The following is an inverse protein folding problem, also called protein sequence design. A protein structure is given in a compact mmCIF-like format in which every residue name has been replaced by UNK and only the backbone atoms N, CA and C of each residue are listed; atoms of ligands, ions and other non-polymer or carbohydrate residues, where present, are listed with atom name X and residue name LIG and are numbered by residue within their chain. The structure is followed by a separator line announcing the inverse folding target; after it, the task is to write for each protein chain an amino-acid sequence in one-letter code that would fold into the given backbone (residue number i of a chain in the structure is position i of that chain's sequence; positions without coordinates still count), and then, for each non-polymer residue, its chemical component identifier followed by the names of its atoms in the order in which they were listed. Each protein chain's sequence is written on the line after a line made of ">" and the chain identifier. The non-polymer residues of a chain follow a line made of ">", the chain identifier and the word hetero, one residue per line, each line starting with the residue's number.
data_IF_370232488988
#
_entry.id   IF_370232488988
#
_cell.length_a   1.000
_cell.length_b   1.000
_cell.length_c   1.000
_cell.angle_alpha   90.00
_cell.angle_beta   90.00
_cell.angle_gamma   90.00
#
_symmetry.space_group_name_H-M   'P 1'
#
loop_
_entity.id
_entity.type
_entity.pdbx_description
1 polymer ?
#
# COMPACT_ATOMS: atom_id res chain seq x y z
N UNK A 1 46.55 -44.40 15.53
CA UNK A 1 46.52 -43.17 16.11
C UNK A 1 47.53 -41.71 15.28
N UNK A 2 47.16 -41.15 15.19
CA UNK A 2 47.48 -39.92 14.02
C UNK A 2 48.00 -40.11 12.63
N UNK A 3 47.14 -39.53 11.44
CA UNK A 3 47.52 -38.87 10.34
C UNK A 3 47.82 -37.57 10.61
N UNK A 4 49.17 -36.88 9.74
CA UNK A 4 49.82 -35.77 9.54
C UNK A 4 50.04 -35.78 8.17
N UNK A 5 49.11 -34.66 7.88
CA UNK A 5 48.67 -33.97 6.34
C UNK A 5 49.84 -32.96 5.93
N UNK A 6 50.05 -33.16 4.31
CA UNK A 6 50.90 -32.56 3.69
C UNK A 6 49.95 -32.53 2.56
N UNK A 7 49.17 -31.34 2.12
CA UNK A 7 48.67 -31.26 0.80
C UNK A 7 49.27 -29.97 0.30
N UNK A 8 49.52 -29.78 -1.17
CA UNK A 8 50.44 -29.33 -1.50
C UNK A 8 49.40 -27.74 -2.66
N UNK A 9 50.58 -27.24 -2.15
CA UNK A 9 50.14 -25.52 -3.18
C UNK A 9 49.63 -26.11 -4.17
N UNK A 10 49.00 -24.92 -5.30
CA UNK A 10 48.71 -25.15 -6.53
C UNK A 10 48.74 -23.45 -6.87
N UNK A 11 49.63 -23.45 -7.28
CA UNK A 11 50.17 -21.66 -8.38
C UNK A 11 48.68 -20.95 -9.22
N UNK A 12 48.72 -20.09 -8.83
CA UNK A 12 48.02 -19.24 -9.57
C UNK A 12 48.72 -18.87 -10.95
N UNK A 13 48.41 -18.87 -12.20
CA UNK A 13 48.62 -18.98 -13.39
C UNK A 13 48.06 -17.81 -13.90
N UNK A 14 48.60 -16.24 -13.94
CA UNK A 14 48.30 -15.23 -15.11
C UNK A 14 48.43 -15.49 -16.33
N UNK A 15 48.08 -15.20 -17.12
CA UNK A 15 48.41 -15.05 -18.71
C UNK A 15 47.39 -13.53 -18.81
N UNK A 16 48.57 -12.66 -19.76
CA UNK A 16 47.90 -11.64 -20.41
C UNK A 16 48.58 -10.94 -21.98
N UNK A 17 48.16 -11.19 -22.64
CA UNK A 17 47.75 -9.76 -23.78
C UNK A 17 49.46 -10.26 -24.75
N UNK A 18 48.86 -10.10 -26.42
CA UNK A 18 48.08 -9.47 -27.37
C UNK A 18 48.19 -10.00 -28.39
N UNK A 19 48.29 -8.88 -29.88
CA UNK A 19 46.61 -8.54 -30.69
C UNK A 19 46.94 -9.21 -32.24
N UNK A 20 46.30 -9.54 -32.91
CA UNK A 20 45.89 -8.56 -34.61
C UNK A 20 45.24 -8.52 -34.76
N UNK A 21 45.33 -6.94 -35.84
CA UNK A 21 44.67 -6.63 -36.56
C UNK A 21 43.64 -7.38 -37.75
N UNK A 22 42.36 -7.12 -37.92
CA UNK A 22 41.36 -7.71 -38.91
C UNK A 22 40.39 -6.81 -39.01
N UNK A 23 40.01 -6.07 -40.17
CA UNK A 23 38.99 -5.21 -41.36
C UNK A 23 37.76 -6.23 -40.51
N UNK A 24 36.58 -4.55 -39.62
CA UNK A 24 35.07 -5.00 -40.24
C UNK A 24 34.89 -5.09 -41.94
N UNK A 25 33.61 -5.76 -41.69
CA UNK A 25 32.31 -4.82 -42.09
C UNK A 25 31.58 -5.00 -41.01
N UNK A 26 30.79 -4.33 -40.72
CA UNK A 26 29.40 -3.86 -39.66
C UNK A 26 28.44 -4.54 -40.53
N UNK A 27 27.51 -5.88 -40.17
CA UNK A 27 26.40 -5.94 -39.36
C UNK A 27 25.71 -5.79 -38.24
N UNK A 28 25.17 -5.22 -38.33
CA UNK A 28 24.09 -4.57 -36.48
C UNK A 28 23.09 -5.72 -36.45
N UNK A 29 23.71 -6.37 -35.80
CA UNK A 29 23.12 -7.55 -34.45
C UNK A 29 22.52 -6.34 -33.55
N UNK A 30 21.45 -6.09 -33.89
CA UNK A 30 20.76 -5.60 -32.78
C UNK A 30 20.40 -6.43 -31.64
N UNK A 31 21.30 -6.29 -30.31
CA UNK A 31 21.28 -7.00 -29.22
C UNK A 31 19.55 -7.32 -28.83
N UNK A 32 19.06 -8.70 -28.93
CA UNK A 32 17.92 -8.37 -27.94
C UNK A 32 17.69 -8.70 -26.67
N UNK A 33 17.95 -7.64 -25.82
CA UNK A 33 17.79 -7.39 -24.81
C UNK A 33 16.44 -8.33 -24.17
N UNK A 34 16.10 -9.36 -23.65
CA UNK A 34 14.69 -9.85 -22.82
C UNK A 34 14.00 -8.86 -22.11
N UNK A 35 13.26 -7.99 -23.09
CA UNK A 35 12.14 -7.60 -22.21
C UNK A 35 11.96 -8.04 -21.27
N UNK A 36 12.08 -7.38 -19.77
CA UNK A 36 11.55 -7.64 -18.90
C UNK A 36 9.45 -7.49 -19.05
N UNK A 37 9.50 -8.97 -18.53
CA UNK A 37 8.18 -9.09 -18.57
C UNK A 37 6.74 -7.92 -18.62
N UNK A 38 6.26 -7.36 -20.24
CA UNK A 38 5.26 -7.01 -19.75
C UNK A 38 4.17 -8.00 -18.54
N UNK A 39 4.10 -7.81 -17.56
CA UNK A 39 3.34 -8.51 -16.70
C UNK A 39 2.11 -7.12 -17.21
N UNK A 40 1.16 -7.71 -17.88
CA UNK A 40 0.17 -6.89 -17.94
C UNK A 40 -0.69 -6.29 -16.55
N UNK A 41 -0.67 -5.05 -16.17
CA UNK A 41 -1.30 -4.23 -15.47
C UNK A 41 -2.38 -3.26 -16.11
N UNK A 42 -2.69 -4.30 -17.08
CA UNK A 42 -4.36 -4.33 -17.37
C UNK A 42 -4.98 -4.04 -15.87
N UNK A 43 -5.39 -2.76 -16.16
CA UNK A 43 -6.77 -2.62 -14.93
C UNK A 43 -7.61 -4.07 -15.69
N UNK A 44 -8.29 -4.63 -14.33
CA UNK A 44 -9.28 -5.71 -14.71
C UNK A 44 -10.21 -5.25 -15.38
N UNK A 45 -11.04 -5.78 -16.51
CA UNK A 45 -12.33 -5.36 -16.71
C UNK A 45 -13.44 -6.40 -15.07
N UNK A 46 -14.72 -5.33 -15.63
CA UNK A 46 -15.51 -5.58 -14.66
C UNK A 46 -16.21 -6.79 -14.93
N UNK A 47 -15.66 -7.67 -16.38
CA UNK A 47 -16.59 -9.25 -16.02
C UNK A 47 -15.68 -10.04 -15.72
N UNK A 48 -16.63 -11.12 -14.96
CA UNK A 48 -15.97 -12.25 -14.66
C UNK A 48 -15.29 -12.99 -15.44
N UNK A 49 -14.53 -13.87 -15.31
CA UNK A 49 -13.76 -14.60 -16.77
C UNK A 49 -15.17 -15.68 -16.83
N UNK A 50 -15.05 -16.71 -17.82
CA UNK A 50 -16.14 -17.70 -17.85
C UNK A 50 -15.43 -19.08 -16.99
N UNK A 51 -16.75 -19.88 -16.17
CA UNK A 51 -16.83 -20.76 -15.32
C UNK A 51 -16.63 -19.83 -14.03
N UNK A 52 -16.62 -18.68 -13.60
CA UNK A 52 -16.57 -18.05 -12.39
C UNK A 52 -17.47 -17.88 -12.02
N UNK A 53 -18.70 -18.06 -10.77
CA UNK A 53 -19.75 -17.61 -10.34
C UNK A 53 -19.48 -16.84 -9.29
N UNK A 54 -20.50 -15.93 -8.80
CA UNK A 54 -20.49 -15.23 -7.65
C UNK A 54 -20.88 -16.33 -6.48
N UNK A 55 -20.23 -16.30 -5.28
CA UNK A 55 -20.62 -17.16 -4.11
C UNK A 55 -22.05 -17.09 -3.79
N UNK A 56 -22.64 -17.88 -3.49
CA UNK A 56 -24.26 -18.11 -3.08
C UNK A 56 -24.19 -18.46 -2.13
N UNK A 57 -25.78 -18.65 -0.98
CA UNK A 57 -26.11 -19.49 -0.38
C UNK A 57 -26.03 -20.88 -0.80
N UNK A 58 -25.84 -22.34 -0.25
CA UNK A 58 -25.69 -23.65 -0.98
C UNK A 58 -24.26 -24.10 -1.34
N UNK A 59 -23.42 -23.25 -1.45
CA UNK A 59 -21.93 -23.37 -1.93
C UNK A 59 -21.12 -23.31 -0.67
N UNK A 60 -20.34 -24.50 -0.59
CA UNK A 60 -19.13 -24.89 0.85
C UNK A 60 -17.94 -23.02 0.44
N UNK A 61 -17.84 -22.50 1.08
CA UNK A 61 -16.79 -21.41 1.26
C UNK A 61 -15.46 -21.68 0.82
N UNK A 62 -14.69 -20.95 0.49
CA UNK A 62 -13.47 -21.24 0.27
C UNK A 62 -12.77 -20.63 1.76
N UNK A 63 -11.76 -22.17 2.00
CA UNK A 63 -11.04 -21.98 3.63
C UNK A 63 -9.75 -21.96 3.02
N UNK A 64 -9.07 -20.92 3.89
CA UNK A 64 -7.33 -21.01 4.18
C UNK A 64 -6.96 -22.03 4.55
N UNK A 65 -5.96 -22.74 4.03
CA UNK A 65 -5.40 -23.92 4.24
C UNK A 65 -4.20 -23.60 5.22
N UNK A 66 -2.71 -22.93 4.14
CA UNK A 66 -1.61 -22.42 4.21
C UNK A 66 -1.70 -20.97 4.54
N UNK A 67 -2.15 -20.24 5.26
CA UNK A 67 -1.59 -18.59 5.31
C UNK A 67 -0.37 -18.31 5.81
N UNK A 68 0.44 -17.63 4.61
CA UNK A 68 1.33 -17.21 4.58
C UNK A 68 1.27 -15.91 5.98
N UNK A 69 2.57 -15.16 6.68
CA UNK A 69 2.11 -14.30 7.75
C UNK A 69 2.25 -13.12 7.31
N UNK A 70 1.00 -12.54 7.73
CA UNK A 70 0.60 -11.23 7.44
C UNK A 70 1.64 -10.33 8.06
N UNK A 71 2.05 -9.89 6.64
CA UNK A 71 3.48 -8.65 7.30
C UNK A 71 2.63 -7.24 7.47
N UNK A 72 2.91 -6.99 8.71
CA UNK A 72 2.43 -5.01 8.44
C UNK A 72 3.12 -4.77 8.47
N UNK A 73 3.09 -3.31 7.96
CA UNK A 73 3.67 -2.49 7.51
C UNK A 73 4.27 -1.19 9.00
N UNK A 74 5.63 -0.74 8.98
CA UNK A 74 5.98 -0.24 10.41
C UNK A 74 5.02 0.98 10.71
N UNK A 75 4.50 1.91 9.49
CA UNK A 75 3.61 3.00 8.97
C UNK A 75 2.10 2.27 10.23
N UNK A 76 1.65 1.14 9.43
CA UNK A 76 0.52 0.49 10.27
C UNK A 76 0.44 0.42 11.69
N UNK A 77 1.65 0.06 12.21
CA UNK A 77 1.68 -0.39 13.56
C UNK A 77 1.83 1.13 14.36
N UNK A 78 2.50 2.44 13.80
CA UNK A 78 2.84 3.30 14.09
C UNK A 78 1.20 3.94 14.81
N UNK A 79 0.52 4.26 13.58
CA UNK A 79 -0.78 4.70 13.71
C UNK A 79 -2.00 3.56 14.34
N UNK A 80 -1.07 1.94 15.02
CA UNK A 80 -2.10 1.19 15.44
C UNK A 80 -3.11 1.22 14.91
N UNK A 81 -3.02 0.73 13.46
CA UNK A 81 -3.80 0.29 12.63
C UNK A 81 -4.54 -0.79 12.97
N UNK A 82 -5.70 -1.28 13.65
CA UNK A 82 -6.36 -1.95 13.73
C UNK A 82 -8.00 -2.38 13.15
N UNK A 83 -8.50 -3.14 12.61
CA UNK A 83 -9.89 -3.04 12.05
C UNK A 83 -10.23 -4.10 11.26
N UNK A 84 -11.08 -4.01 10.03
CA UNK A 84 -11.42 -5.21 9.61
C UNK A 84 -11.06 -4.69 7.83
N UNK A 85 -10.95 -5.40 7.22
CA UNK A 85 -10.19 -5.46 5.94
C UNK A 85 -11.50 -6.18 4.98
N UNK A 86 -11.51 -5.86 3.95
CA UNK A 86 -12.77 -6.66 3.15
C UNK A 86 -11.84 -7.04 1.72
N UNK A 87 -11.75 -8.02 1.06
CA UNK A 87 -11.20 -8.19 -0.04
C UNK A 87 -12.16 -8.80 -1.14
N UNK A 88 -12.68 -8.71 -2.54
CA UNK A 88 -13.04 -9.89 -3.00
C UNK A 88 -12.16 -10.34 -4.55
N UNK A 89 -12.38 -11.74 -4.40
CA UNK A 89 -11.10 -12.41 -5.48
C UNK A 89 -11.64 -13.54 -5.56
N UNK A 90 -11.11 -13.92 -7.27
CA UNK A 90 -11.77 -15.22 -8.23
C UNK A 90 -10.30 -16.43 -7.12
N UNK A 91 -11.13 -16.90 -6.03
CA UNK A 91 -10.51 -18.40 -5.91
C UNK A 91 -11.19 -19.60 -7.05
N UNK A 92 -10.35 -19.98 -7.88
CA UNK A 92 -9.97 -20.79 -8.81
C UNK A 92 -10.01 -22.17 -8.11
N UNK A 93 -10.38 -23.42 -9.09
CA UNK A 93 -10.51 -24.37 -8.67
C UNK A 93 -9.53 -25.25 -8.27
N UNK A 94 -7.67 -24.65 -8.12
CA UNK A 94 -6.94 -24.79 -8.03
C UNK A 94 -6.13 -24.50 -6.54
N UNK A 95 -7.77 -23.62 -5.85
CA UNK A 95 -6.86 -22.81 -4.78
C UNK A 95 -6.74 -21.78 -4.85
N UNK A 96 -6.10 -21.14 -5.97
CA UNK A 96 -5.36 -20.03 -5.85
C UNK A 96 -6.23 -18.25 -5.58
N UNK A 97 -5.83 -17.45 -5.29
CA UNK A 97 -6.36 -16.35 -5.35
C UNK A 97 -6.06 -15.69 -6.46
N UNK A 98 -6.95 -15.44 -7.22
CA UNK A 98 -6.41 -14.49 -8.49
C UNK A 98 -7.59 -12.78 -8.56
N UNK A 99 -7.40 -11.77 -9.19
CA UNK A 99 -7.86 -10.62 -9.52
C UNK A 99 -8.60 -9.97 -8.03
N UNK A 100 -7.64 -9.80 -6.72
CA UNK A 100 -8.32 -9.63 -5.65
C UNK A 100 -8.46 -8.27 -5.96
N UNK A 101 -9.38 -7.29 -5.16
CA UNK A 101 -9.54 -5.90 -5.24
C UNK A 101 -10.17 -5.31 -3.84
N UNK A 102 -9.44 -4.73 -3.46
CA UNK A 102 -9.87 -4.44 -1.56
C UNK A 102 -10.91 -3.94 -2.22
N UNK A 103 -12.10 -3.81 -1.01
CA UNK A 103 -13.39 -3.13 -0.87
C UNK A 103 -13.36 -2.21 0.02
N UNK A 104 -12.65 -2.64 1.38
CA UNK A 104 -12.51 -1.66 2.51
C UNK A 104 -11.00 -2.31 2.97
N UNK A 105 -9.98 -1.52 3.53
CA UNK A 105 -9.02 -1.59 4.08
C UNK A 105 -8.56 -0.77 5.79
N UNK A 106 -7.27 -0.77 6.06
CA UNK A 106 -6.77 0.10 7.10
C UNK A 106 -5.74 0.68 6.73
N UNK A 107 -5.47 1.67 7.61
CA UNK A 107 -4.18 2.33 7.14
C UNK A 107 -3.04 1.67 6.93
N UNK A 108 -2.44 2.19 5.56
CA UNK A 108 -1.08 1.04 5.09
C UNK A 108 -0.93 -0.46 4.81
N UNK A 109 -2.66 -0.65 4.98
CA UNK A 109 -2.59 -2.33 4.86
C UNK A 109 -2.67 -2.88 3.10
N UNK A 110 -3.26 -1.61 2.33
CA UNK A 110 -3.40 -2.00 1.00
C UNK A 110 -2.73 -2.76 0.54
N UNK A 111 -1.06 -3.40 0.51
CA UNK A 111 -0.06 -3.83 -0.49
C UNK A 111 0.15 -4.81 0.67
N UNK A 112 -0.20 -5.14 1.92
CA UNK A 112 0.35 -6.46 2.64
C UNK A 112 -0.95 -7.30 2.88
N UNK A 113 -1.81 -6.40 2.09
CA UNK A 113 -3.73 -7.35 2.43
C UNK A 113 -3.28 -8.27 1.22
N UNK A 114 -3.34 -7.37 -0.17
CA UNK A 114 -3.00 -8.16 -1.20
C UNK A 114 -1.89 -9.09 -1.26
N UNK A 115 -0.65 -9.26 -0.80
CA UNK A 115 0.41 -10.17 -0.82
C UNK A 115 -0.20 -11.20 0.05
N UNK A 116 -0.83 -10.88 1.11
CA UNK A 116 -1.10 -12.29 1.89
C UNK A 116 -1.74 -13.21 1.12
N UNK A 117 -3.23 -12.16 0.13
CA UNK A 117 -4.53 -12.71 -0.17
C UNK A 117 -3.57 -13.96 -1.61
N UNK A 118 -3.09 -13.51 -2.47
CA UNK A 118 -2.37 -13.70 -3.48
C UNK A 118 -1.59 -14.83 -3.30
N UNK A 119 -1.18 -14.82 -1.88
CA UNK A 119 0.51 -15.49 -1.54
C UNK A 119 -0.18 -17.20 -0.22
N UNK A 120 -1.58 -16.80 -0.39
CA UNK A 120 -2.55 -17.61 0.28
C UNK A 120 -2.81 -19.04 -0.40
N UNK A 121 -2.61 -19.90 0.06
CA UNK A 121 -3.52 -21.34 -0.80
C UNK A 121 -4.88 -21.37 0.05
N UNK A 122 -6.28 -21.59 -0.60
CA UNK A 122 -7.19 -21.75 -0.41
C UNK A 122 -7.90 -23.38 -0.87
N UNK A 123 -8.41 -23.92 0.31
CA UNK A 123 -9.27 -24.78 -0.12
C UNK A 123 -10.38 -24.65 -1.14
N UNK A 124 -10.68 -24.72 -2.22
CA UNK A 124 -11.48 -24.18 -3.40
C UNK A 124 -13.01 -23.84 -3.03
N UNK A 125 -14.02 -23.25 -3.18
CA UNK A 125 -15.56 -23.23 -3.22
C UNK A 125 -15.99 -24.71 -3.85
N UNK A 126 -16.95 -25.38 -2.99
CA UNK A 126 -17.69 -26.49 -3.40
C UNK A 126 -19.32 -26.03 -3.80
N UNK A 127 -19.78 -26.44 -4.35
CA UNK A 127 -21.11 -27.13 -5.20
C UNK A 127 -21.50 -28.38 -5.28
N UNK A 128 -22.41 -29.06 -4.66
CA UNK A 128 -22.54 -30.28 -4.38
C UNK A 128 -21.33 -31.38 -4.87
N UNK A 129 -20.11 -30.87 -4.11
CA UNK A 129 -18.78 -31.61 -3.63
C UNK A 129 -18.13 -31.35 -4.53
N UNK A 130 -18.41 -30.91 -5.85
CA UNK A 130 -17.59 -30.54 -6.73
C UNK A 130 -16.71 -29.26 -6.90
N UNK A 131 -15.66 -28.64 -6.80
CA UNK A 131 -14.90 -27.65 -6.62
C UNK A 131 -15.28 -26.67 -7.73
N UNK A 132 -15.22 -25.21 -7.21
CA UNK A 132 -15.81 -24.21 -8.44
C UNK A 132 -15.03 -23.00 -8.38
N UNK A 133 -14.55 -22.40 -9.28
CA UNK A 133 -13.98 -21.12 -9.21
C UNK A 133 -15.23 -19.91 -9.18
N UNK A 134 -14.78 -19.38 -8.07
CA UNK A 134 -15.69 -18.32 -7.49
C UNK A 134 -15.35 -16.75 -7.06
N UNK A 135 -16.05 -15.77 -7.67
CA UNK A 135 -15.73 -14.72 -7.28
C UNK A 135 -16.30 -14.68 -5.82
N UNK A 136 -15.20 -14.47 -4.80
CA UNK A 136 -15.61 -14.48 -3.14
C UNK A 136 -14.93 -13.39 -2.34
N UNK A 137 -16.50 -12.83 -1.70
CA UNK A 137 -16.13 -12.00 -0.43
C UNK A 137 -15.68 -12.25 0.42
N UNK A 138 -14.41 -11.95 1.10
CA UNK A 138 -14.33 -12.30 2.46
C UNK A 138 -13.40 -10.98 2.99
N UNK A 139 -13.71 -11.20 4.86
CA UNK A 139 -13.44 -10.28 5.73
C UNK A 139 -12.89 -10.70 6.29
N UNK A 140 -11.82 -10.20 7.51
CA UNK A 140 -10.87 -10.50 8.29
C UNK A 140 -10.90 -9.37 9.13
N UNK A 141 -10.31 -9.86 10.41
CA UNK A 141 -9.53 -8.19 11.40
C UNK A 141 -8.23 -8.51 11.82
N UNK A 142 -7.62 -7.38 11.42
CA UNK A 142 -6.22 -7.55 11.79
C UNK A 142 -6.37 -6.58 13.40
N UNK A 143 -5.71 -7.33 14.33
CA UNK A 143 -5.42 -7.03 15.65
C UNK A 143 -3.86 -7.19 15.23
N UNK A 144 -3.49 -5.92 16.61
CA UNK A 144 -2.10 -5.98 17.07
C UNK A 144 -1.50 -6.86 17.99
N UNK A 145 -0.68 -7.33 18.49
CA UNK A 145 -0.14 -8.01 19.71
C UNK A 145 0.30 -6.39 20.50
N UNK A 146 -0.39 -6.22 21.75
CA UNK A 146 -0.55 -5.65 22.93
C UNK A 146 1.38 -5.10 22.92
N UNK A 147 1.69 -4.18 22.59
CA UNK A 147 3.40 -4.14 22.73
C UNK A 147 3.87 -4.10 24.21
N UNK A 148 4.88 -5.52 24.64
CA UNK A 148 5.38 -5.89 25.78
C UNK A 148 5.59 -4.39 26.39
N UNK A 149 5.17 -4.18 27.78
CA UNK A 149 5.61 -3.37 28.48
C UNK A 149 4.92 -1.78 28.07
N UNK A 150 4.39 -1.85 27.00
CA UNK A 150 3.20 -0.73 27.29
C UNK A 150 2.55 0.06 28.74
N UNK A 151 3.19 0.55 28.96
CA UNK A 151 2.74 1.75 30.07
C UNK A 151 0.73 2.08 29.72
N UNK A 152 -0.08 2.53 30.15
CA UNK A 152 -1.11 3.01 29.63
C UNK A 152 -0.88 3.99 28.71
N UNK A 153 -0.91 4.41 27.93
CA UNK A 153 -1.24 6.02 27.02
C UNK A 153 -1.65 6.73 28.32
N UNK A 154 -1.05 7.49 30.02
CA UNK A 154 -1.57 8.39 29.93
C UNK A 154 -1.81 9.44 28.94
N UNK A 155 -3.20 9.81 29.03
CA UNK A 155 -3.73 10.90 27.85
C UNK A 155 -2.38 11.84 28.22
N UNK A 156 -1.76 12.44 26.83
CA UNK A 156 -1.01 13.48 26.93
C UNK A 156 -1.84 14.60 27.23
N UNK A 157 -1.36 15.62 28.55
CA UNK A 157 -1.84 16.56 29.42
C UNK A 157 -2.69 17.42 28.55
N UNK A 158 -3.61 17.17 28.07
CA UNK A 158 -4.32 18.39 27.09
C UNK A 158 -3.25 19.95 27.68
N UNK A 159 -2.56 20.89 26.76
CA UNK A 159 -2.41 21.74 26.73
C UNK A 159 -3.06 22.85 27.48
N UNK A 160 -3.12 23.25 28.58
CA UNK A 160 -4.02 24.41 29.47
C UNK A 160 -5.26 25.19 28.02
N UNK A 161 -6.26 24.95 28.21
CA UNK A 161 -7.02 26.04 27.07
C UNK A 161 -6.44 27.08 26.83
N UNK A 162 -6.12 27.59 25.74
CA UNK A 162 -5.23 28.75 25.63
C UNK A 162 -6.71 29.91 25.43
N UNK A 163 -6.52 30.51 26.64
CA UNK A 163 -7.65 31.49 27.14
C UNK A 163 -7.44 32.57 25.24
N UNK A 164 -8.81 31.62 24.72
CA UNK A 164 -9.31 32.52 23.18
C UNK A 164 -10.03 33.76 23.62
N UNK A 165 -9.07 34.53 23.01
CA UNK A 165 -9.69 35.73 22.86
C UNK A 165 -11.30 35.94 21.62
N UNK A 166 -12.35 36.15 22.18
CA UNK A 166 -13.61 36.07 21.57
C UNK A 166 -13.88 36.20 20.25
N UNK A 167 -12.73 37.46 20.10
CA UNK A 167 -12.85 37.86 18.87
C UNK A 167 -11.76 37.94 17.94
N UNK A 168 -11.06 36.88 18.21
CA UNK A 168 -9.85 36.21 17.79
C UNK A 168 -10.27 35.87 16.31
N UNK A 169 -9.38 36.55 15.29
CA UNK A 169 -9.49 35.96 14.04
C UNK A 169 -8.50 34.77 13.59
N UNK A 170 -9.01 33.60 13.35
CA UNK A 170 -8.59 32.35 12.93
C UNK A 170 -8.54 32.13 11.56
N UNK A 171 -7.15 32.49 11.04
CA UNK A 171 -7.62 31.81 9.40
C UNK A 171 -7.03 30.42 8.97
N UNK A 172 -7.52 30.08 8.36
CA UNK A 172 -7.31 28.25 7.87
C UNK A 172 -5.63 28.61 7.23
N UNK A 173 -5.11 27.39 6.66
CA UNK A 173 -4.10 26.86 6.09
C UNK A 173 -4.24 27.36 4.46
N UNK A 174 -3.78 27.85 3.49
CA UNK A 174 -4.07 27.38 2.33
C UNK A 174 -2.69 27.62 1.85
N UNK A 175 -2.89 26.32 0.05
CA UNK A 175 -1.79 25.86 0.06
C UNK A 175 -1.03 26.90 -1.33
N UNK A 176 0.15 26.76 -1.36
CA UNK A 176 0.85 27.52 -2.35
C UNK A 176 0.97 26.87 -3.08
N UNK A 177 2.19 25.75 -2.86
CA UNK A 177 2.68 24.94 -3.70
C UNK A 177 2.48 23.14 -3.02
N UNK A 178 2.87 22.45 -4.48
CA UNK A 178 3.31 21.08 -4.26
C UNK A 178 2.35 20.37 -4.88
N UNK A 179 2.19 19.27 -5.04
CA UNK A 179 1.45 18.11 -5.75
C UNK A 179 0.05 18.56 -5.51
N UNK A 180 -0.87 18.03 -6.99
CA UNK A 180 -2.30 18.09 -6.51
C UNK A 180 -2.31 16.52 -6.73
N UNK A 181 -3.60 16.40 -4.89
CA UNK A 181 -3.85 14.77 -5.38
C UNK A 181 -4.75 14.60 -7.18
N UNK A 182 -4.04 13.18 -7.09
CA UNK A 182 -4.33 12.56 -8.31
C UNK A 182 -4.66 10.99 -7.61
N UNK A 183 -5.22 10.50 -8.35
CA UNK A 183 -5.30 9.07 -8.53
C UNK A 183 -4.30 8.26 -8.51
N UNK A 184 -3.51 7.55 -7.91
CA UNK A 184 -2.64 6.24 -8.18
C UNK A 184 -3.06 5.46 -9.17
N UNK A 185 -2.47 5.12 -10.31
CA UNK A 185 -2.65 4.06 -11.33
C UNK A 185 -3.93 2.84 -10.84
N UNK A 186 -2.97 2.26 -9.73
CA UNK A 186 -3.74 0.96 -9.01
C UNK A 186 -5.31 1.69 -8.35
N UNK A 187 -5.64 2.47 -7.78
CA UNK A 187 -6.55 2.92 -6.98
C UNK A 187 -7.40 3.40 -8.32
N UNK A 188 -6.87 4.08 -9.39
CA UNK A 188 -7.89 4.42 -10.65
C UNK A 188 -8.34 2.43 -11.42
N UNK A 189 -7.43 1.81 -11.63
CA UNK A 189 -8.01 0.88 -12.00
C UNK A 189 -8.83 -0.05 -11.27
N UNK A 190 -8.20 0.00 -9.82
CA UNK A 190 -8.87 -0.99 -9.05
C UNK A 190 -10.76 -0.05 -8.56
N UNK A 191 -10.92 1.25 -9.36
CA UNK A 191 -12.14 2.21 -9.34
C UNK A 191 -12.33 2.39 -7.77
N UNK A 192 -11.46 2.64 -7.39
CA UNK A 192 -11.86 2.56 -5.43
C UNK A 192 -11.95 4.39 -5.14
N UNK A 193 -12.84 4.56 -4.76
CA UNK A 193 -13.53 5.77 -4.25
C UNK A 193 -14.08 5.47 -3.07
N UNK A 194 -14.21 7.20 -2.39
CA UNK A 194 -14.46 7.08 -1.18
C UNK A 194 -13.54 8.52 -0.28
N UNK A 195 -13.79 8.44 1.00
CA UNK A 195 -13.56 9.61 1.66
C UNK A 195 -11.77 9.87 2.53
N UNK A 196 -10.59 10.17 1.83
CA UNK A 196 -9.65 9.79 2.69
C UNK A 196 -9.45 11.42 3.58
N UNK A 197 -9.13 10.68 5.02
CA UNK A 197 -8.60 12.04 5.68
C UNK A 197 -7.37 11.78 6.13
N UNK A 198 -6.36 12.64 6.27
CA UNK A 198 -5.28 12.61 6.54
C UNK A 198 -4.70 14.22 7.44
N UNK A 199 -4.38 13.69 8.97
CA UNK A 199 -4.17 14.75 9.72
C UNK A 199 -2.67 14.61 9.43
N UNK A 200 -2.67 16.28 9.63
CA UNK A 200 -1.07 16.89 9.95
C UNK A 200 -0.73 17.91 10.58
N UNK A 201 0.79 18.19 11.16
CA UNK A 201 0.72 19.48 11.23
C UNK A 201 1.05 20.03 10.34
N UNK A 202 0.61 21.52 9.91
CA UNK A 202 1.38 22.53 9.39
C UNK A 202 1.91 23.54 10.53
N UNK A 203 2.93 23.59 9.69
CA UNK A 203 4.03 24.89 11.24
C UNK A 203 3.96 26.52 11.10
N UNK A 204 4.32 27.02 11.52
CA UNK A 204 4.32 28.68 11.29
C UNK A 204 4.72 28.85 10.30
N UNK A 205 6.06 28.34 9.63
CA UNK A 205 6.53 28.51 8.12
C UNK A 205 5.38 27.71 6.84
N UNK A 206 4.77 27.14 7.30
CA UNK A 206 3.70 26.64 6.27
C UNK A 206 4.25 25.47 5.98
N UNK A 207 5.44 24.73 6.17
CA UNK A 207 6.03 23.36 5.89
C UNK A 207 4.35 22.47 6.81
N UNK A 208 4.40 20.73 5.92
CA UNK A 208 4.11 20.17 6.51
C UNK A 208 4.58 18.87 6.91
N UNK A 209 4.10 17.96 8.28
CA UNK A 209 4.88 17.24 9.23
C UNK A 209 3.93 16.28 9.36
N UNK A 210 4.40 14.97 10.48
CA UNK A 210 4.09 13.90 10.91
C UNK A 210 2.12 13.66 10.95
N UNK A 211 2.49 14.04 9.43
CA UNK A 211 1.05 13.30 8.54
C UNK A 211 0.66 11.93 9.15
N UNK A 212 -0.78 11.33 9.41
CA UNK A 212 -1.18 10.11 9.71
C UNK A 212 -2.41 10.19 9.02
N UNK A 213 -3.02 8.96 8.64
CA UNK A 213 -4.06 8.80 7.17
C UNK A 213 -5.14 8.17 9.20
N UNK A 214 -6.27 8.66 9.12
CA UNK A 214 -7.13 8.51 9.99
C UNK A 214 -8.08 7.61 9.06
N UNK A 215 -8.63 7.99 8.16
CA UNK A 215 -9.68 7.27 7.39
C UNK A 215 -8.88 6.90 6.06
N UNK A 216 -9.11 5.66 5.60
CA UNK A 216 -8.35 4.86 4.52
C UNK A 216 -9.17 5.58 2.88
N UNK A 217 -8.87 5.23 1.88
CA UNK A 217 -8.80 4.67 0.65
C UNK A 217 -7.85 3.58 0.14
N UNK A 218 -8.29 2.48 -0.38
CA UNK A 218 -6.82 1.81 -0.86
C UNK A 218 -6.01 2.44 -1.64
N UNK A 219 -4.72 1.72 -1.70
CA UNK A 219 -3.79 2.30 -2.72
C UNK A 219 -3.67 4.15 -2.89
N UNK A 220 -3.95 4.62 -2.13
CA UNK A 220 -4.08 6.01 -1.94
C UNK A 220 -3.48 6.72 -0.86
N UNK A 221 -2.66 6.02 0.76
CA UNK A 221 -2.20 6.48 1.59
C UNK A 221 -1.23 6.99 1.56
N UNK A 222 0.08 6.27 0.87
CA UNK A 222 1.56 6.66 0.64
C UNK A 222 1.27 7.61 0.10
N UNK A 223 0.38 8.06 -1.02
CA UNK A 223 0.93 8.86 -2.10
C UNK A 223 0.23 10.33 -1.37
N UNK A 224 -0.92 10.33 -0.65
CA UNK A 224 -1.40 11.56 0.12
C UNK A 224 -0.60 12.08 0.60
N UNK A 225 -0.08 11.44 1.88
CA UNK A 225 0.95 11.42 2.93
C UNK A 225 2.15 12.22 2.30
N UNK A 226 3.02 11.45 1.40
CA UNK A 226 3.96 12.25 0.20
C UNK A 226 3.36 13.56 -0.32
N UNK A 227 2.27 13.65 -0.69
CA UNK A 227 1.97 14.82 -1.32
C UNK A 227 1.98 15.75 -0.79
N UNK A 228 1.38 15.63 0.50
CA UNK A 228 1.00 16.69 2.00
C UNK A 228 2.36 16.91 2.12
N UNK A 229 3.37 15.92 2.58
CA UNK A 229 4.82 16.99 3.19
C UNK A 229 5.22 17.37 2.04
N UNK A 230 4.70 17.35 0.93
CA UNK A 230 6.06 18.06 -0.30
C UNK A 230 5.18 19.31 -0.53
N UNK A 231 4.10 19.62 -0.24
CA UNK A 231 3.47 21.00 -0.50
C UNK A 231 4.06 21.93 0.37
N UNK A 232 3.64 23.33 -0.04
CA UNK A 232 3.63 24.39 0.75
C UNK A 232 2.32 24.98 0.93
N UNK A 233 2.31 25.34 2.24
CA UNK A 233 1.14 25.85 2.45
C UNK A 233 1.12 27.67 3.53
N UNK A 234 0.24 28.77 3.25
CA UNK A 234 0.10 30.18 4.29
C UNK A 234 -0.01 29.40 5.29
N UNK A 235 0.44 29.47 6.65
CA UNK A 235 0.25 28.69 7.88
C UNK A 235 -1.48 29.16 7.99
N UNK A 236 -1.96 28.63 9.19
CA UNK A 236 -3.06 29.10 9.56
C UNK A 236 -2.39 30.53 10.48
N UNK A 237 -3.09 31.36 10.74
CA UNK A 237 -2.97 32.36 11.60
C UNK A 237 -3.88 33.03 12.70
N UNK A 238 -3.63 33.40 13.66
CA UNK A 238 -4.48 33.61 14.98
C UNK A 238 -4.12 34.88 15.46
N UNK A 239 -4.89 36.11 15.48
CA UNK A 239 -4.48 37.13 15.52
C UNK A 239 -3.39 37.80 14.39
N UNK A 240 -3.44 37.52 12.78
CA UNK A 240 -2.48 37.89 12.10
C UNK A 240 -0.74 37.02 12.83
N UNK A 241 -0.73 36.33 13.63
CA UNK A 241 0.29 35.26 14.13
C UNK A 241 0.28 34.21 13.57
N UNK A 242 1.29 33.39 12.84
CA UNK A 242 1.07 32.42 12.36
C UNK A 242 1.65 31.18 13.87
N UNK A 243 0.67 30.40 13.32
CA UNK A 243 0.48 29.36 14.22
C UNK A 243 1.06 28.26 13.67
N UNK A 244 1.58 26.90 14.76
CA UNK A 244 1.47 25.83 14.43
C UNK A 244 0.24 24.86 15.14
N UNK A 245 -0.56 24.36 13.84
CA UNK A 245 -1.39 23.30 13.87
C UNK A 245 -1.49 21.95 13.62
N UNK A 246 -2.26 20.77 14.42
CA UNK A 246 -2.86 20.01 13.72
C UNK A 246 -4.17 20.44 13.12
N UNK A 247 -3.68 20.01 11.49
CA UNK A 247 -4.67 19.95 10.30
C UNK A 247 -5.11 18.97 9.83
N UNK A 248 -6.83 18.57 9.54
CA UNK A 248 -7.09 17.50 8.97
C UNK A 248 -7.58 17.85 7.56
N UNK A 249 -6.84 17.15 6.63
CA UNK A 249 -7.20 17.54 5.25
C UNK A 249 -8.23 15.98 4.84
N UNK A 250 -9.50 16.77 4.04
CA UNK A 250 -10.09 15.70 3.35
C UNK A 250 -10.12 15.79 2.25
N UNK A 251 -10.04 14.42 1.76
CA UNK A 251 -9.87 14.21 0.22
C UNK A 251 -11.11 13.25 -0.44
N UNK A 252 -12.18 13.59 -1.34
CA UNK A 252 -12.95 12.82 -1.69
C UNK A 252 -12.76 12.45 -2.80
N UNK A 253 -12.75 11.27 -3.03
CA UNK A 253 -12.35 10.54 -4.27
C UNK A 253 -13.65 9.72 -5.00
N UNK A 254 -13.56 10.56 -6.68
CA UNK A 254 -14.80 9.49 -7.30
C UNK A 254 -13.93 9.90 -8.62
N UNK A 255 -14.59 8.87 -9.11
CA UNK A 255 -14.19 8.85 -10.12
C UNK A 255 -14.66 9.20 -11.54
N UNK A 256 -16.56 9.27 -10.87
CA UNK A 256 -16.99 10.65 -12.20
C UNK A 256 -17.43 11.78 -11.12
N UNK A 257 -16.62 13.31 -11.53
CA UNK A 257 -16.95 14.11 -10.95
C UNK A 257 -18.28 14.71 -11.02
N UNK A 258 -18.54 14.79 -9.86
CA UNK A 258 -19.91 15.39 -9.46
C UNK A 258 -20.19 16.35 -10.45
N UNK A 259 -21.75 16.73 -11.29
CA UNK A 259 -21.80 17.87 -11.93
C UNK A 259 -21.68 19.08 -11.27
N UNK A 260 -20.72 20.31 -11.62
CA UNK A 260 -20.40 21.40 -10.64
C UNK A 260 -22.07 22.34 -10.45
#
# INVERSE_FOLDING_TARGET
>A
MNRRALGAFIVVNLAACAPKEGTAPVETAAEATPRIGERSEGCLSGELPEGVLPFQAGMKRPEPSVAPPLRVPSRAIEVKAEGRIRARCIITTEGKAEHCVLLETIPYMSEAALWALTNQQYQPAEKNGEPIAVDYEYGWDVRLPPKPGAAPEVPSEAKPPVRVNPNARMTRPVKISGPEMKYTPRALCNRVEGELLVHCTITEKGDVESCRVLRTVPYMEDFAVRALESSKFRPATFDGRPQRIGYTFKFRLALRPAPR
#
